data_IF_791354601016
#
_entry.id   IF_791354601016
#
_cell.length_a   1.000
_cell.length_b   1.000
_cell.length_c   1.000
_cell.angle_alpha   90.00
_cell.angle_beta   90.00
_cell.angle_gamma   90.00
#
_symmetry.space_group_name_H-M   'P 1'
#
loop_
_entity.id
_entity.type
_entity.pdbx_description
1 polymer ?
#
# COMPACT_ATOMS: atom_id res chain seq x y z
N UNK A 1 -4.79 -5.11 -20.49
CA UNK A 1 -4.64 -4.83 -19.11
C UNK A 1 -5.22 -6.37 -18.50
N UNK A 2 -4.55 -6.31 -16.97
CA UNK A 2 -4.98 -8.26 -16.72
C UNK A 2 -5.66 -7.63 -15.65
N UNK A 3 -6.77 -7.41 -15.87
CA UNK A 3 -8.20 -6.87 -14.59
C UNK A 3 -7.82 -7.85 -13.44
N UNK A 4 -7.97 -9.32 -13.41
CA UNK A 4 -7.50 -10.53 -12.56
C UNK A 4 -6.48 -10.41 -11.85
N UNK A 5 -5.28 -10.35 -12.50
CA UNK A 5 -4.10 -10.24 -11.52
C UNK A 5 -4.74 -8.75 -10.81
N UNK A 6 -4.81 -7.86 -10.98
CA UNK A 6 -5.43 -6.88 -10.02
C UNK A 6 -6.40 -7.32 -9.54
N UNK A 7 -7.44 -7.75 -9.63
CA UNK A 7 -8.54 -8.31 -8.02
C UNK A 7 -6.95 -9.46 -7.45
N UNK A 8 -6.52 -10.01 -8.07
CA UNK A 8 -5.88 -11.12 -7.02
C UNK A 8 -4.86 -10.32 -6.10
N UNK A 9 -4.29 -9.39 -6.82
CA UNK A 9 -3.25 -8.52 -6.29
C UNK A 9 -3.91 -7.53 -4.69
N UNK A 10 -4.98 -7.21 -4.75
CA UNK A 10 -6.47 -7.29 -3.93
C UNK A 10 -6.49 -8.01 -2.70
N UNK A 11 -6.91 -8.90 -3.41
CA UNK A 11 -7.24 -9.95 -2.45
C UNK A 11 -5.92 -10.54 -1.47
N UNK A 12 -4.99 -10.60 -1.71
CA UNK A 12 -3.42 -10.97 -1.29
C UNK A 12 -3.01 -10.29 -0.46
N UNK A 13 -1.73 -8.99 -0.99
CA UNK A 13 -1.22 -8.60 -0.73
C UNK A 13 -2.00 -7.04 -0.61
N UNK A 14 -3.01 -6.16 -1.44
CA UNK A 14 -3.69 -5.33 -0.57
C UNK A 14 -4.35 -5.53 0.48
N UNK A 15 -5.30 -6.68 0.51
CA UNK A 15 -6.31 -7.11 1.31
C UNK A 15 -5.70 -7.08 2.97
N UNK A 16 -4.34 -7.61 2.86
CA UNK A 16 -3.82 -8.11 4.31
C UNK A 16 -2.83 -6.93 5.07
N UNK A 17 -2.42 -5.94 3.62
CA UNK A 17 -1.97 -4.78 4.35
C UNK A 17 -2.97 -3.88 4.67
N UNK A 18 -3.95 -3.40 3.68
CA UNK A 18 -5.07 -2.17 4.05
C UNK A 18 -5.64 -2.82 5.35
N UNK A 19 -6.24 -4.03 5.69
CA UNK A 19 -6.58 -4.88 6.37
C UNK A 19 -5.98 -4.21 8.14
N UNK A 20 -4.49 -4.65 7.99
CA UNK A 20 -3.89 -4.22 9.09
C UNK A 20 -4.20 -2.68 9.57
N UNK A 21 -4.00 -1.85 8.35
CA UNK A 21 -4.05 -0.01 8.59
C UNK A 21 -5.68 0.03 8.75
N UNK A 22 -6.50 -0.23 8.03
CA UNK A 22 -7.65 -0.10 7.97
C UNK A 22 -8.65 -0.62 9.13
N UNK A 23 -8.62 -1.78 8.64
CA UNK A 23 -9.51 -2.98 9.80
C UNK A 23 -9.51 -2.53 11.32
N UNK A 24 -8.65 -2.12 11.95
CA UNK A 24 -8.31 -1.92 13.18
C UNK A 24 -9.25 -0.77 13.42
N UNK A 25 -9.90 0.17 12.47
CA UNK A 25 -10.64 0.93 12.54
C UNK A 25 -12.22 0.93 12.50
N UNK A 26 -12.48 -0.16 11.49
CA UNK A 26 -13.88 -0.55 11.27
C UNK A 26 -13.75 -1.42 12.50
N UNK A 27 -12.83 -2.00 12.84
CA UNK A 27 -13.33 -3.33 14.62
C UNK A 27 -13.28 -1.88 15.42
N UNK A 28 -12.98 -0.73 15.75
CA UNK A 28 -12.85 -0.09 16.93
C UNK A 28 -14.57 0.40 16.35
N UNK A 29 -15.16 0.68 15.33
CA UNK A 29 -16.30 1.38 15.01
C UNK A 29 -17.66 0.67 15.66
N UNK A 30 -17.18 -0.79 15.14
CA UNK A 30 -18.14 -2.34 15.58
C UNK A 30 -18.13 -2.25 16.76
N UNK A 31 -17.06 -2.20 17.62
CA UNK A 31 -17.04 -2.11 18.89
C UNK A 31 -17.95 -1.33 19.50
N UNK A 32 -17.80 0.40 19.41
CA UNK A 32 -18.10 1.41 20.04
C UNK A 32 -19.70 1.22 19.37
N UNK A 33 -19.68 0.92 18.38
CA UNK A 33 -21.24 0.76 17.85
C UNK A 33 -21.57 -0.50 18.69
N UNK A 34 -21.60 -1.27 19.45
CA UNK A 34 -22.00 -2.19 20.52
C UNK A 34 -22.19 -1.64 21.34
N UNK A 35 -21.36 -1.06 22.01
CA UNK A 35 -21.27 -0.95 23.30
C UNK A 35 -22.22 0.48 23.28
N UNK A 36 -22.89 1.16 22.48
CA UNK A 36 -24.07 2.26 22.44
C UNK A 36 -25.31 1.71 22.48
N UNK A 37 -25.47 0.34 21.24
CA UNK A 37 -26.37 -0.74 21.65
C UNK A 37 -27.09 -1.01 22.44
N UNK A 38 -25.89 -1.86 23.42
CA UNK A 38 -26.35 -2.05 25.10
C UNK A 38 -26.09 -1.25 25.70
N UNK A 39 -25.96 0.23 25.89
CA UNK A 39 -26.32 1.11 26.60
C UNK A 39 -27.68 1.92 26.39
N UNK A 40 -28.42 1.50 25.36
CA UNK A 40 -29.23 2.13 24.92
C UNK A 40 -30.50 1.15 24.86
N UNK A 41 -30.27 -0.43 25.50
CA UNK A 41 -31.66 -1.38 25.75
C UNK A 41 -31.45 -1.52 27.19
N UNK A 42 -30.32 -1.08 27.81
CA UNK A 42 -30.68 -0.67 29.47
C UNK A 42 -31.54 -0.14 29.56
N UNK A 43 -31.73 1.17 28.85
CA UNK A 43 -32.70 2.24 29.20
C UNK A 43 -34.06 1.59 28.60
N UNK A 44 -35.00 0.79 27.78
CA UNK A 44 -36.30 0.38 27.02
C UNK A 44 -35.93 -1.29 27.22
N UNK A 45 -36.86 -1.30 28.32
CA UNK A 45 -37.04 -3.05 28.27
C UNK A 45 -37.92 -3.99 27.51
N UNK A 46 -37.19 -3.42 26.14
CA UNK A 46 -37.66 -4.83 25.12
C UNK A 46 -36.36 -5.56 25.00
N UNK A 47 -36.59 -6.91 24.96
CA UNK A 47 -35.80 -8.41 24.70
C UNK A 47 -35.10 -7.77 23.45
N UNK A 48 -33.79 -8.38 23.38
CA UNK A 48 -32.78 -7.82 22.23
C UNK A 48 -33.42 -8.77 20.85
N UNK A 49 -34.04 -8.26 19.81
CA UNK A 49 -34.20 -8.77 18.64
C UNK A 49 -32.97 -9.31 18.39
N UNK A 50 -32.95 -10.26 17.68
CA UNK A 50 -31.90 -11.38 17.46
C UNK A 50 -30.90 -10.40 16.03
N UNK A 51 -30.05 -9.60 16.36
CA UNK A 51 -28.71 -10.23 16.51
C UNK A 51 -28.28 -10.54 15.23
N UNK A 52 -28.57 -10.61 13.73
CA UNK A 52 -28.09 -11.45 12.54
C UNK A 52 -28.00 -10.16 11.71
N UNK A 53 -28.95 -9.37 11.04
CA UNK A 53 -28.90 -8.49 10.27
C UNK A 53 -28.19 -7.13 10.41
N UNK A 54 -28.55 -6.79 11.64
CA UNK A 54 -27.81 -5.36 11.85
C UNK A 54 -26.34 -5.69 11.88
N UNK A 55 -25.60 -6.43 12.40
CA UNK A 55 -23.84 -6.57 12.64
C UNK A 55 -23.33 -6.11 11.20
N UNK A 56 -23.63 -7.11 10.10
CA UNK A 56 -23.16 -6.60 8.75
C UNK A 56 -23.61 -5.56 8.07
N UNK A 57 -24.47 -4.68 7.97
CA UNK A 57 -24.73 -3.48 7.70
C UNK A 57 -23.47 -2.41 7.86
N UNK A 58 -23.15 -2.00 9.03
CA UNK A 58 -22.10 -0.82 8.91
C UNK A 58 -20.52 -1.30 8.07
N UNK A 59 -20.35 -2.95 8.19
CA UNK A 59 -18.81 -3.04 7.52
C UNK A 59 -19.71 -2.99 5.59
N UNK A 60 -21.03 -3.42 5.37
CA UNK A 60 -21.82 -3.13 4.07
C UNK A 60 -21.17 -1.44 3.46
N UNK A 61 -21.58 -1.15 4.52
CA UNK A 61 -21.68 0.95 4.59
C UNK A 61 -20.13 1.03 3.97
N UNK A 62 -19.27 0.60 4.57
CA UNK A 62 -18.04 1.14 4.99
C UNK A 62 -17.60 0.11 3.60
N UNK A 63 -17.82 -0.54 3.44
CA UNK A 63 -17.40 -1.51 2.17
C UNK A 63 -17.65 -0.92 0.65
N UNK A 64 -19.08 -0.54 0.78
CA UNK A 64 -19.39 0.11 -0.61
C UNK A 64 -18.78 1.94 -0.83
N UNK A 65 -19.05 2.74 0.87
CA UNK A 65 -18.43 3.96 0.59
C UNK A 65 -16.52 3.66 -0.26
N UNK A 66 -15.83 3.09 0.81
CA UNK A 66 -14.52 2.10 0.29
C UNK A 66 -14.56 2.41 -1.21
N UNK A 67 -15.25 1.30 -1.67
CA UNK A 67 -15.51 1.13 -3.27
C UNK A 67 -15.50 2.17 -4.46
N UNK A 68 -16.87 3.02 -3.75
CA UNK A 68 -17.00 4.65 -4.78
C UNK A 68 -16.00 5.45 -4.97
N UNK A 69 -15.54 5.78 -3.38
CA UNK A 69 -14.35 6.32 -3.05
C UNK A 69 -13.22 6.48 -3.88
N UNK A 70 -12.63 4.97 -3.78
CA UNK A 70 -11.30 4.32 -4.38
C UNK A 70 -11.76 4.41 -6.15
N UNK A 71 -13.02 3.96 -7.01
CA UNK A 71 -13.57 4.21 -8.19
C UNK A 71 -13.43 5.46 -8.69
N UNK A 72 -13.94 6.44 -7.59
CA UNK A 72 -13.76 8.22 -8.24
C UNK A 72 -12.22 8.37 -8.20
N UNK A 73 -11.55 8.08 -7.24
CA UNK A 73 -10.29 8.19 -6.86
C UNK A 73 -9.35 7.74 -8.20
N UNK A 74 -9.31 6.73 -8.45
CA UNK A 74 -8.98 6.06 -9.69
C UNK A 74 -9.52 6.24 -10.99
N UNK A 75 -10.47 6.59 -11.33
CA UNK A 75 -11.15 8.11 -12.39
C UNK A 75 -9.97 9.26 -12.91
N UNK A 76 -9.99 10.07 -11.25
CA UNK A 76 -9.59 11.17 -11.30
C UNK A 76 -7.63 10.79 -11.88
N UNK A 77 -7.45 9.99 -11.20
CA UNK A 77 -6.35 9.64 -11.33
C UNK A 77 -5.43 9.01 -12.97
N UNK A 78 -6.44 8.62 -13.08
CA UNK A 78 -6.38 7.97 -14.57
C UNK A 78 -6.39 9.09 -15.79
N UNK A 79 -7.49 9.78 -15.39
CA UNK A 79 -7.51 11.36 -16.47
C UNK A 79 -6.39 12.42 -15.94
N UNK A 80 -5.43 12.58 -14.88
CA UNK A 80 -4.83 13.04 -14.18
C UNK A 80 -3.25 12.59 -15.42
N UNK A 81 -3.23 11.36 -15.37
CA UNK A 81 -2.19 10.41 -16.01
C UNK A 81 -1.86 10.90 -17.56
N UNK A 82 -3.30 11.28 -17.83
CA UNK A 82 -3.14 12.16 -19.38
C UNK A 82 -1.86 12.93 -19.48
N UNK A 83 -1.70 13.46 -18.26
CA UNK A 83 -1.35 15.13 -18.33
C UNK A 83 0.72 15.25 -17.28
N UNK A 84 0.08 14.22 -16.43
CA UNK A 84 1.01 14.43 -14.89
C UNK A 84 1.81 13.51 -14.81
N UNK A 85 3.45 13.02 -15.24
CA UNK A 85 4.08 12.00 -14.30
C UNK A 85 4.49 12.63 -12.95
N UNK A 86 4.07 11.87 -11.96
CA UNK A 86 4.57 12.35 -10.58
C UNK A 86 6.01 12.00 -10.39
N UNK A 87 7.12 13.11 -10.00
CA UNK A 87 8.10 12.99 -9.89
C UNK A 87 8.63 12.46 -8.67
N UNK A 88 9.65 11.31 -8.19
CA UNK A 88 10.25 10.49 -7.56
C UNK A 88 10.13 11.09 -6.38
N UNK A 89 10.43 12.61 -6.38
CA UNK A 89 10.57 13.51 -5.16
C UNK A 89 8.94 13.13 -4.58
N UNK A 90 8.05 13.79 -4.99
CA UNK A 90 6.72 13.78 -4.51
C UNK A 90 5.99 12.45 -4.28
N UNK A 91 6.51 11.27 -4.79
CA UNK A 91 6.43 10.18 -4.36
C UNK A 91 7.09 9.56 -2.77
N UNK A 92 8.19 10.40 -2.97
CA UNK A 92 8.99 9.79 -1.44
C UNK A 92 8.27 10.56 -0.34
N UNK A 93 8.44 11.97 -0.30
CA UNK A 93 7.03 12.39 0.22
C UNK A 93 5.65 11.89 0.91
N UNK A 94 5.30 11.46 -0.25
CA UNK A 94 3.79 10.76 0.62
C UNK A 94 4.28 9.39 0.70
N UNK A 95 5.16 9.15 0.29
CA UNK A 95 5.26 7.92 1.26
C UNK A 95 6.13 7.67 2.40
N UNK A 96 6.51 8.53 2.78
CA UNK A 96 7.71 9.21 4.22
C UNK A 96 6.40 9.68 5.08
N UNK A 97 4.73 10.43 4.68
CA UNK A 97 4.35 10.46 5.27
C UNK A 97 3.32 9.29 5.54
N UNK A 98 2.65 8.74 4.98
CA UNK A 98 2.19 7.56 5.03
C UNK A 98 3.14 6.50 6.00
N UNK A 99 4.26 6.43 6.00
CA UNK A 99 5.27 5.74 6.61
C UNK A 99 4.95 6.05 8.54
N UNK A 100 5.17 7.27 8.68
CA UNK A 100 4.82 7.94 9.95
C UNK A 100 3.47 7.84 10.21
N UNK A 101 2.19 7.90 9.93
CA UNK A 101 0.95 7.77 9.36
C UNK A 101 0.77 5.84 10.44
N UNK A 102 1.58 5.28 9.38
CA UNK A 102 1.49 3.46 10.02
C UNK A 102 1.85 3.90 11.10
N UNK A 103 3.06 3.88 11.71
CA UNK A 103 3.35 3.88 12.75
C UNK A 103 2.97 4.57 14.30
N UNK A 104 2.75 5.81 13.87
CA UNK A 104 1.41 6.40 14.85
C UNK A 104 0.70 5.99 15.38
N UNK A 105 -0.28 5.09 14.32
CA UNK A 105 -1.59 4.65 14.28
C UNK A 105 -1.06 3.33 15.16
N UNK A 106 -0.03 2.73 14.87
CA UNK A 106 0.36 1.37 15.63
C UNK A 106 0.26 1.87 17.13
N UNK A 107 1.25 3.14 17.21
CA UNK A 107 1.26 3.91 18.62
C UNK A 107 0.10 3.80 19.53
N UNK A 108 -0.92 4.40 18.48
CA UNK A 108 -2.64 4.57 18.88
C UNK A 108 -2.84 3.24 19.59
N UNK A 109 -2.78 1.89 18.74
CA UNK A 109 -3.05 0.82 18.87
C UNK A 109 -2.24 0.11 20.14
N UNK A 110 -1.31 0.43 20.47
CA UNK A 110 -0.98 -0.45 21.02
C UNK A 110 -1.28 0.59 23.13
N UNK A 111 -1.98 1.66 22.93
CA UNK A 111 -2.24 2.93 23.73
C UNK A 111 -0.91 3.02 24.59
N UNK A 112 0.46 3.53 23.58
CA UNK A 112 1.81 3.88 24.07
C UNK A 112 1.60 5.53 24.93
N UNK A 113 1.12 6.53 24.67
CA UNK A 113 0.97 7.55 24.97
C UNK A 113 -0.83 8.50 24.01
N UNK A 114 -1.28 9.64 25.07
CA UNK A 114 -2.18 9.94 24.63
C UNK A 114 -2.02 11.09 23.32
N UNK A 115 -0.96 11.33 23.28
CA UNK A 115 -0.96 12.07 21.64
C UNK A 115 -0.91 11.09 20.39
N UNK A 116 -1.32 10.42 20.52
CA UNK A 116 -1.07 8.95 19.19
C UNK A 116 -3.05 9.07 18.84
N UNK A 117 -3.95 9.26 19.84
CA UNK A 117 -4.97 9.75 19.85
C UNK A 117 -5.29 10.68 18.81
N UNK A 118 -4.89 11.70 18.68
CA UNK A 118 -5.03 12.72 17.50
C UNK A 118 -4.95 12.16 16.31
N UNK A 119 -4.01 10.72 15.99
CA UNK A 119 -3.58 10.80 14.81
C UNK A 119 -4.65 10.16 13.92
N UNK A 120 -5.31 9.21 14.95
CA UNK A 120 -6.68 8.58 14.11
C UNK A 120 -7.37 9.51 14.03
N UNK A 121 -7.91 9.98 12.73
CA UNK A 121 -9.21 10.79 11.81
C UNK A 121 -10.10 10.35 12.84
N UNK A 122 -10.56 10.84 13.70
CA UNK A 122 -11.81 10.61 14.39
C UNK A 122 -12.55 12.16 13.31
N UNK A 123 -13.85 11.60 13.49
CA UNK A 123 -14.82 12.85 12.56
C UNK A 123 -14.66 14.13 13.37
N UNK A 124 -14.61 15.44 12.43
CA UNK A 124 -14.62 16.17 13.51
C UNK A 124 -16.02 16.91 14.41
N UNK A 125 -15.60 17.59 15.74
CA UNK A 125 -16.75 17.54 16.04
C UNK A 125 -18.10 18.41 15.52
N UNK A 126 -18.03 19.06 14.82
CA UNK A 126 -18.93 19.60 13.90
C UNK A 126 -19.50 18.78 13.07
N UNK A 127 -19.14 18.03 12.57
CA UNK A 127 -19.75 16.82 11.88
C UNK A 127 -20.57 15.69 12.76
N UNK A 128 -19.60 15.46 13.94
CA UNK A 128 -20.45 14.67 14.98
C UNK A 128 -21.96 15.84 15.47
N UNK A 129 -21.71 16.52 15.81
CA UNK A 129 -22.72 17.42 16.25
C UNK A 129 -23.84 17.72 14.68
N UNK A 130 -23.39 17.83 13.89
CA UNK A 130 -24.48 17.76 12.61
C UNK A 130 -25.75 16.24 12.92
N UNK A 131 -24.62 15.50 13.18
CA UNK A 131 -25.49 13.97 13.20
C UNK A 131 -26.15 13.80 14.36
N UNK A 132 -26.40 14.80 15.32
CA UNK A 132 -26.34 15.07 16.78
C UNK A 132 -28.43 14.43 16.99
N UNK A 133 -29.11 14.26 15.73
CA UNK A 133 -30.33 14.44 15.96
C UNK A 133 -31.11 13.41 15.72
N UNK A 134 -30.57 12.01 15.71
CA UNK A 134 -31.00 10.87 15.50
C UNK A 134 -29.79 9.91 15.82
N UNK A 135 -30.26 8.99 16.48
CA UNK A 135 -29.21 7.58 16.95
C UNK A 135 -28.91 6.67 16.01
N UNK A 136 -30.29 6.77 15.16
CA UNK A 136 -30.25 5.74 13.64
C UNK A 136 -29.20 6.14 12.87
N UNK A 137 -29.48 7.60 12.89
CA UNK A 137 -28.46 8.32 11.53
C UNK A 137 -27.04 7.84 12.02
N UNK A 138 -26.57 8.34 13.41
CA UNK A 138 -24.56 7.98 13.77
C UNK A 138 -24.53 6.16 13.44
N UNK A 139 -25.03 5.25 13.45
CA UNK A 139 -25.05 3.85 12.96
C UNK A 139 -24.47 3.62 11.84
N UNK A 140 -25.27 4.68 10.82
CA UNK A 140 -24.91 4.52 9.30
C UNK A 140 -23.71 5.49 8.87
N UNK A 141 -23.86 6.59 9.18
CA UNK A 141 -22.92 7.90 9.12
C UNK A 141 -21.47 7.37 9.50
N UNK A 142 -21.31 6.56 10.59
CA UNK A 142 -19.61 7.00 10.89
C UNK A 142 -19.04 5.38 10.08
N UNK A 143 -19.61 4.80 9.28
CA UNK A 143 -18.65 3.65 8.54
C UNK A 143 -18.84 4.14 6.86
N UNK A 144 -19.64 4.89 6.66
CA UNK A 144 -19.71 5.37 5.41
C UNK A 144 -18.30 6.72 5.01
N UNK A 145 -18.59 7.77 6.46
CA UNK A 145 -17.39 8.60 6.52
C UNK A 145 -16.41 7.76 6.14
N UNK A 146 -16.25 6.62 7.32
CA UNK A 146 -14.73 6.17 7.39
C UNK A 146 -14.26 5.59 6.26
N UNK A 147 -15.02 4.44 5.74
CA UNK A 147 -15.20 4.42 4.28
C UNK A 147 -14.40 5.13 3.29
N UNK A 148 -15.12 6.61 3.11
CA UNK A 148 -14.34 8.00 2.06
C UNK A 148 -13.41 8.25 2.33
N UNK A 149 -12.85 8.06 3.91
CA UNK A 149 -11.38 8.73 4.85
C UNK A 149 -10.51 7.54 4.23
N UNK A 150 -11.21 6.40 3.83
CA UNK A 150 -9.78 5.33 3.71
C UNK A 150 -8.74 5.55 2.25
N UNK A 151 -9.21 6.46 1.69
CA UNK A 151 -7.84 7.38 0.52
C UNK A 151 -7.10 7.67 1.15
N UNK A 152 -7.36 8.94 2.22
CA UNK A 152 -6.61 9.66 2.83
C UNK A 152 -5.62 8.27 4.29
N UNK A 153 -5.74 6.97 3.95
CA UNK A 153 -4.85 5.51 4.67
C UNK A 153 -4.58 4.68 3.27
N UNK A 154 -3.20 5.19 2.77
CA UNK A 154 -3.09 4.73 1.78
C UNK A 154 -2.09 3.57 2.29
N UNK A 155 -1.95 2.42 2.11
CA UNK A 155 -1.67 1.19 2.15
C UNK A 155 -0.56 1.08 1.06
N UNK A 156 0.91 0.93 0.82
CA UNK A 156 1.88 0.53 -0.29
C UNK A 156 1.12 0.13 -1.24
N UNK A 157 0.44 -0.76 -1.36
CA UNK A 157 -0.05 -1.22 -2.24
C UNK A 157 -1.10 -0.67 -3.21
N UNK A 158 -1.94 -0.21 -2.33
CA UNK A 158 -2.85 1.08 -2.85
C UNK A 158 -2.27 2.08 -3.46
N UNK A 159 -1.02 2.78 -2.90
CA UNK A 159 0.05 3.51 -3.48
C UNK A 159 0.22 3.05 -5.40
N UNK A 160 0.94 1.64 -4.89
CA UNK A 160 1.79 0.97 -6.56
C UNK A 160 0.28 0.80 -7.04
N UNK A 161 -1.14 0.45 -7.28
CA UNK A 161 -2.13 0.56 -7.44
C UNK A 161 -2.52 2.25 -8.27
N UNK A 162 -2.54 2.56 -7.19
CA UNK A 162 -2.80 4.28 -8.20
C UNK A 162 -1.57 5.23 -9.09
N UNK A 163 -0.57 4.80 -8.38
CA UNK A 163 0.59 4.94 -9.79
C UNK A 163 0.49 4.21 -11.08
N UNK A 164 -0.16 3.07 -10.93
CA UNK A 164 -0.74 2.15 -11.88
C UNK A 164 -2.05 2.88 -12.64
N UNK A 165 -3.09 3.13 -12.01
CA UNK A 165 -3.98 3.95 -12.45
C UNK A 165 -4.17 5.35 -13.39
N UNK A 166 -2.57 6.25 -12.67
CA UNK A 166 -2.36 7.55 -13.47
C UNK A 166 -1.14 6.91 -14.45
N UNK A 167 -0.37 5.91 -14.49
CA UNK A 167 0.48 5.67 -15.93
C UNK A 167 -0.68 4.89 -16.89
N UNK A 168 -1.50 4.41 -16.52
CA UNK A 168 -2.64 3.99 -17.61
C UNK A 168 -3.14 4.90 -18.49
N UNK A 169 -3.09 6.46 -18.03
CA UNK A 169 -3.67 7.73 -19.08
C UNK A 169 -4.93 7.73 -19.61
N UNK A 170 -5.93 6.62 -18.88
CA UNK A 170 -7.03 6.69 -19.07
C UNK A 170 -7.95 6.81 -18.10
N UNK A 171 -8.61 7.56 -17.69
CA UNK A 171 -10.17 7.83 -16.74
C UNK A 171 -10.75 6.61 -16.54
N UNK A 172 -11.16 6.05 -17.81
CA UNK A 172 -12.35 4.74 -17.26
C UNK A 172 -11.27 3.51 -16.98
N UNK A 173 -10.24 3.36 -17.76
CA UNK A 173 -9.01 2.47 -16.87
C UNK A 173 -8.37 2.25 -15.53
N UNK A 174 -8.63 3.49 -15.21
CA UNK A 174 -7.93 3.96 -13.58
C UNK A 174 -8.72 3.44 -13.01
N UNK A 175 -10.52 3.79 -13.36
CA UNK A 175 -11.41 3.36 -12.38
C UNK A 175 -11.63 2.07 -12.68
N UNK A 176 -11.04 1.01 -13.21
CA UNK A 176 -11.62 -0.30 -13.42
C UNK A 176 -10.10 -1.12 -12.69
N UNK A 177 -9.32 -0.30 -12.53
CA UNK A 177 -8.13 -0.75 -11.85
C UNK A 177 -8.59 -0.49 -10.43
N UNK A 178 -8.90 0.58 -9.61
CA UNK A 178 -9.30 0.36 -8.74
C UNK A 178 -10.37 -0.32 -8.33
N UNK A 179 -11.34 -0.27 -8.83
CA UNK A 179 -12.69 -1.13 -8.75
C UNK A 179 -12.07 -2.63 -8.37
N UNK A 180 -11.36 -3.11 -9.32
CA UNK A 180 -11.42 -4.68 -9.26
C UNK A 180 -10.51 -5.15 -8.15
N UNK A 181 -9.31 -3.84 -7.66
CA UNK A 181 -8.42 -3.97 -6.58
C UNK A 181 -8.93 -3.99 -5.23
N UNK A 182 -10.14 -2.90 -5.24
CA UNK A 182 -10.91 -2.74 -4.23
C UNK A 182 -11.98 -3.95 -3.83
N UNK A 183 -12.75 -4.44 -5.25
CA UNK A 183 -13.46 -5.67 -4.90
C UNK A 183 -13.04 -7.01 -4.33
N UNK A 184 -11.19 -6.86 -4.74
CA UNK A 184 -10.65 -8.22 -4.63
C UNK A 184 -10.20 -7.98 -2.68
N UNK A 185 -9.94 -6.71 -2.34
CA UNK A 185 -10.02 -6.64 -0.92
C UNK A 185 -11.11 -7.04 0.05
N UNK A 186 -12.25 -6.59 -0.60
CA UNK A 186 -14.22 -6.82 0.31
C UNK A 186 -13.79 -8.56 0.72
N UNK A 187 -13.39 -9.40 0.54
CA UNK A 187 -13.69 -10.84 1.09
C UNK A 187 -12.87 -10.63 2.81
N UNK A 188 -11.95 -10.17 2.64
CA UNK A 188 -10.71 -10.41 3.85
C UNK A 188 -11.37 -9.15 5.12
N UNK A 189 -11.57 -7.68 4.26
CA UNK A 189 -12.61 -6.87 5.50
C UNK A 189 -13.67 -7.44 5.90
N UNK A 190 -14.56 -8.38 4.89
CA UNK A 190 -16.13 -8.94 5.16
C UNK A 190 -16.10 -9.78 6.34
N UNK A 191 -14.72 -10.65 6.17
CA UNK A 191 -14.47 -12.09 6.70
C UNK A 191 -14.21 -11.39 8.82
N UNK A 192 -13.54 -9.91 8.44
CA UNK A 192 -12.83 -9.83 9.77
C UNK A 192 -14.11 -8.64 10.63
N UNK A 193 -14.53 -7.63 9.91
CA UNK A 193 -15.56 -7.59 10.17
C UNK A 193 -16.64 -7.90 10.79
N UNK A 194 -17.35 -9.50 10.40
CA UNK A 194 -18.11 -10.16 10.73
C UNK A 194 -17.78 -10.72 12.38
N UNK A 195 -16.15 -11.33 11.92
CA UNK A 195 -15.37 -11.76 12.98
C UNK A 195 -15.50 -10.60 14.26
N UNK A 196 -14.91 -9.55 13.88
CA UNK A 196 -14.68 -8.61 15.21
C UNK A 196 -16.50 -8.29 15.65
N UNK A 197 -17.11 -8.38 14.92
CA UNK A 197 -18.91 -8.15 15.71
C UNK A 197 -18.88 -9.52 16.20
N UNK A 198 -18.56 -10.58 16.15
CA UNK A 198 -18.84 -11.86 17.30
C UNK A 198 -18.18 -12.43 18.22
N UNK A 199 -16.73 -11.69 18.00
CA UNK A 199 -15.90 -11.92 19.01
C UNK A 199 -15.54 -11.39 20.28
N UNK A 200 -15.37 -12.04 21.09
CA UNK A 200 -15.02 -11.32 22.93
C UNK A 200 -14.16 -11.00 22.97
N UNK A 201 -14.11 -9.80 24.36
CA UNK A 201 -13.32 -9.13 24.28
C UNK A 201 -12.03 -9.26 24.18
N UNK A 202 -11.48 -10.87 24.85
CA UNK A 202 -10.16 -11.20 24.74
C UNK A 202 -9.34 -11.19 23.33
N UNK A 203 -10.18 -11.70 22.35
CA UNK A 203 -9.87 -11.94 21.16
C UNK A 203 -9.84 -10.01 20.22
N UNK A 204 -10.31 -9.61 20.45
CA UNK A 204 -10.84 -8.08 20.32
C UNK A 204 -8.72 -7.59 20.62
N UNK A 205 -8.58 -7.87 21.93
CA UNK A 205 -7.27 -7.19 22.13
C UNK A 205 -5.84 -7.96 21.80
N UNK A 206 -6.03 -9.37 21.40
CA UNK A 206 -5.45 -10.27 20.67
C UNK A 206 -4.89 -9.71 19.36
N UNK A 207 -6.39 -9.16 18.60
CA UNK A 207 -6.54 -8.56 17.29
C UNK A 207 -5.67 -7.64 16.92
N UNK A 208 -5.98 -6.50 17.94
CA UNK A 208 -5.37 -5.42 18.08
C UNK A 208 -3.43 -5.39 18.28
N UNK A 209 -3.17 -6.11 19.06
CA UNK A 209 -1.68 -6.18 19.25
C UNK A 209 -1.01 -6.87 17.81
N UNK A 210 -1.61 -7.86 17.65
CA UNK A 210 -1.18 -8.31 16.20
C UNK A 210 -0.75 -7.54 14.89
N UNK A 211 -2.70 -6.93 14.72
CA UNK A 211 -2.53 -5.82 13.77
C UNK A 211 -1.56 -4.58 14.25
N UNK A 212 -1.35 -4.04 15.14
CA UNK A 212 -0.37 -3.04 15.76
C UNK A 212 1.11 -3.30 15.19
N UNK A 213 1.61 -4.84 15.49
CA UNK A 213 3.19 -5.69 15.61
C UNK A 213 2.93 -5.37 13.70
N UNK A 214 2.16 -6.05 13.19
CA UNK A 214 2.12 -5.78 11.59
C UNK A 214 2.18 -4.35 10.99
N UNK A 215 1.71 -3.71 11.59
CA UNK A 215 1.59 -1.81 10.82
C UNK A 215 2.81 -1.45 11.61
N UNK A 216 3.42 -1.75 12.66
CA UNK A 216 5.27 -1.87 13.23
C UNK A 216 5.86 -2.19 11.95
N UNK A 217 5.72 -3.50 11.55
CA UNK A 217 6.28 -4.11 10.55
C UNK A 217 6.69 -3.56 8.96
N UNK A 218 5.65 -3.33 8.84
CA UNK A 218 4.72 -2.18 7.28
C UNK A 218 5.32 -1.18 7.58
N UNK A 219 5.36 0.36 8.60
CA UNK A 219 5.49 1.21 8.92
C UNK A 219 7.66 1.29 9.07
N UNK A 220 7.89 0.73 9.62
CA UNK A 220 9.46 -0.04 9.61
C UNK A 220 10.13 0.01 8.15
N UNK A 221 9.17 -0.98 7.39
CA UNK A 221 10.00 -1.29 6.32
C UNK A 221 9.57 -0.37 5.21
N UNK A 222 8.49 0.52 5.39
CA UNK A 222 8.46 1.52 4.41
C UNK A 222 9.30 2.91 4.50
N UNK A 223 9.48 2.67 5.76
CA UNK A 223 10.81 3.99 6.30
C UNK A 223 12.23 3.30 5.58
N UNK A 224 12.47 2.12 5.85
CA UNK A 224 13.66 1.19 5.28
C UNK A 224 13.47 1.71 3.58
N UNK A 225 12.54 1.46 3.13
CA UNK A 225 11.64 1.52 1.63
C UNK A 225 11.83 2.89 0.85
N UNK A 226 12.00 4.02 1.58
CA UNK A 226 12.26 5.16 1.70
C UNK A 226 14.10 5.38 1.59
N UNK A 227 14.42 5.38 2.75
CA UNK A 227 16.51 4.79 2.80
C UNK A 227 16.90 4.24 1.97
N UNK A 228 16.39 3.14 1.28
CA UNK A 228 17.00 2.47 0.27
C UNK A 228 16.80 3.32 -0.73
N UNK A 229 15.61 3.89 -1.75
CA UNK A 229 15.47 4.73 -2.83
C UNK A 229 16.65 5.79 -2.23
N UNK A 230 16.98 6.55 -1.26
CA UNK A 230 17.27 7.68 -1.11
C UNK A 230 18.99 7.36 -1.02
N UNK A 231 19.13 5.66 -1.09
CA UNK A 231 20.70 5.46 -1.16
C UNK A 231 21.28 5.68 0.06
N UNK A 232 20.59 5.75 0.99
CA UNK A 232 21.18 5.95 2.37
C UNK A 232 22.19 4.95 2.74
N UNK A 233 23.60 5.62 3.56
CA UNK A 233 24.81 4.35 3.95
C UNK A 233 23.95 2.97 4.96
N UNK A 234 22.92 3.61 5.54
CA UNK A 234 22.53 2.49 6.86
C UNK A 234 21.09 2.28 6.38
N UNK A 235 21.24 0.65 5.67
CA UNK A 235 19.90 0.22 5.76
C UNK A 235 20.26 -1.61 5.75
N UNK A 236 18.78 -1.81 6.47
CA UNK A 236 18.97 -3.15 7.20
C UNK A 236 18.72 -4.39 5.81
N UNK A 237 18.39 -4.02 4.47
CA UNK A 237 18.51 -4.87 3.46
C UNK A 237 20.33 -4.77 2.80
N UNK A 238 21.18 -3.91 3.24
CA UNK A 238 22.78 -4.28 3.32
C UNK A 238 23.30 -5.11 3.86
N UNK A 239 22.13 -5.28 5.19
CA UNK A 239 23.34 -6.14 6.16
C UNK A 239 22.29 -7.38 5.64
N UNK A 240 21.30 -7.75 5.26
CA UNK A 240 20.78 -9.07 5.39
C UNK A 240 21.12 -9.58 3.87
N UNK A 241 21.58 -8.99 3.05
CA UNK A 241 21.89 -9.29 1.62
C UNK A 241 23.09 -10.37 1.60
N UNK A 242 23.97 -10.66 2.93
CA UNK A 242 24.92 -11.60 3.09
C UNK A 242 24.58 -13.14 3.08
N UNK A 243 22.95 -13.34 3.05
CA UNK A 243 22.59 -14.87 4.08
C UNK A 243 21.76 -15.06 3.10
N UNK A 244 21.00 -14.21 2.20
CA UNK A 244 20.10 -15.32 1.32
C UNK A 244 20.36 -14.59 -0.17
N UNK A 245 21.04 -15.37 -0.70
CA UNK A 245 21.45 -14.95 -2.42
C UNK A 245 21.65 -16.19 -3.48
N UNK A 246 20.82 -16.87 -3.89
CA UNK A 246 20.95 -17.96 -4.87
C UNK A 246 21.44 -16.98 -5.90
N UNK A 247 23.14 -17.63 -6.42
CA UNK A 247 23.79 -16.37 -7.30
C UNK A 247 23.40 -16.49 -8.36
N UNK A 248 22.84 -16.12 -9.32
CA UNK A 248 22.52 -15.87 -10.37
C UNK A 248 23.93 -14.30 -10.76
N UNK A 249 24.92 -14.95 -10.81
CA UNK A 249 25.94 -13.96 -11.40
C UNK A 249 25.29 -13.94 -13.58
N UNK A 250 24.78 -12.78 -14.16
CA UNK A 250 25.19 -12.76 -15.28
C UNK A 250 26.25 -12.32 -15.49
N UNK A 251 27.15 -12.44 -15.93
CA UNK A 251 28.41 -11.52 -16.71
C UNK A 251 27.56 -11.24 -18.21
N UNK A 252 27.53 -9.83 -18.36
CA UNK A 252 27.23 -9.21 -19.31
C UNK A 252 28.29 -9.13 -20.29
N UNK A 253 27.76 -9.58 -21.03
CA UNK A 253 28.31 -9.41 -22.31
C UNK A 253 28.30 -7.89 -23.21
N UNK A 254 29.85 -7.61 -23.39
CA UNK A 254 29.54 -6.17 -23.99
C UNK A 254 29.57 -6.50 -25.62
N UNK A 255 28.29 -5.73 -26.45
CA UNK A 255 28.19 -5.61 -27.89
C UNK A 255 27.91 -4.84 -28.37
N UNK A 256 29.31 -4.02 -29.34
CA UNK A 256 29.40 -2.56 -30.11
C UNK A 256 30.04 -1.68 -29.39
N UNK A 257 30.83 -2.38 -27.99
CA UNK A 257 31.32 -0.97 -26.98
C UNK A 257 30.10 -0.67 -26.02
N UNK A 258 29.16 -0.98 -26.27
CA UNK A 258 27.80 -1.17 -25.25
C UNK A 258 27.87 -2.31 -24.81
N UNK A 259 27.57 -2.12 -23.14
CA UNK A 259 27.22 -3.47 -22.12
C UNK A 259 26.00 -3.73 -22.07
N UNK A 260 25.28 -4.49 -23.06
CA UNK A 260 23.60 -4.51 -22.60
C UNK A 260 22.66 -5.48 -21.29
N UNK A 261 22.25 -5.01 -20.61
CA UNK A 261 21.65 -5.15 -19.67
C UNK A 261 20.40 -5.76 -19.85
N UNK A 262 19.97 -6.95 -19.78
CA UNK A 262 17.90 -7.42 -19.29
C UNK A 262 17.73 -7.90 -17.91
N UNK A 263 16.83 -6.64 -17.55
CA UNK A 263 16.38 -7.30 -16.08
C UNK A 263 14.93 -7.21 -16.09
N UNK A 264 14.89 -8.92 -16.13
CA UNK A 264 13.19 -9.35 -15.93
C UNK A 264 12.45 -8.69 -14.68
N UNK A 265 11.54 -7.65 -14.59
CA UNK A 265 10.87 -7.22 -13.62
C UNK A 265 9.97 -8.36 -13.47
N UNK A 266 9.49 -9.04 -12.15
CA UNK A 266 8.65 -9.97 -12.16
C UNK A 266 7.91 -9.31 -11.05
N UNK A 267 6.55 -10.15 -10.95
CA UNK A 267 5.37 -9.59 -9.11
C UNK A 267 6.25 -9.81 -7.65
N UNK A 268 7.02 -10.53 -7.88
CA UNK A 268 8.31 -10.95 -6.35
C UNK A 268 9.76 -10.33 -6.77
N UNK A 269 10.33 -9.05 -7.82
CA UNK A 269 11.31 -8.49 -7.55
C UNK A 269 12.13 -8.80 -8.95
N UNK A 270 13.50 -8.48 -9.19
CA UNK A 270 14.11 -8.34 -10.59
C UNK A 270 14.80 -9.32 -10.44
N UNK A 271 15.44 -9.68 -11.83
CA UNK A 271 16.13 -10.65 -12.14
C UNK A 271 16.86 -10.41 -13.52
N UNK A 272 18.01 -10.51 -13.49
CA UNK A 272 18.69 -11.00 -12.22
C UNK A 272 19.34 -9.60 -11.56
N UNK A 273 19.25 -9.47 -9.96
CA UNK A 273 18.96 -9.21 -9.04
C UNK A 273 20.72 -8.50 -8.39
N UNK A 274 21.44 -9.12 -9.27
CA UNK A 274 23.27 -8.35 -8.93
C UNK A 274 23.80 -8.45 -10.70
N UNK A 275 23.88 -7.35 -10.82
CA UNK A 275 24.67 -6.90 -12.06
C UNK A 275 26.25 -6.69 -12.12
N UNK A 276 27.16 -6.69 -13.19
CA UNK A 276 28.30 -6.20 -12.90
C UNK A 276 28.69 -5.49 -13.96
N UNK A 277 29.21 -4.39 -13.89
CA UNK A 277 29.87 -3.36 -15.22
C UNK A 277 30.94 -2.34 -15.10
N UNK A 278 31.79 -2.03 -16.04
CA UNK A 278 33.15 -1.63 -15.84
C UNK A 278 32.58 -0.38 -16.07
N UNK A 279 33.92 0.36 -15.10
CA UNK A 279 33.43 1.91 -15.46
C UNK A 279 33.95 2.55 -17.31
N UNK A 280 33.28 3.47 -17.54
CA UNK A 280 33.90 4.16 -18.65
C UNK A 280 33.00 3.50 -19.95
N UNK A 281 32.20 2.52 -19.53
CA UNK A 281 31.89 1.75 -20.58
C UNK A 281 30.10 2.09 -20.63
N UNK A 282 29.79 2.65 -21.81
CA UNK A 282 27.84 2.87 -21.71
C UNK A 282 27.23 2.19 -21.65
N UNK A 283 26.24 2.01 -20.84
CA UNK A 283 25.26 0.43 -20.35
C UNK A 283 24.10 1.05 -21.09
N UNK A 284 23.50 0.17 -21.90
CA UNK A 284 22.14 -0.10 -22.43
C UNK A 284 21.17 -0.85 -21.34
N UNK A 285 20.62 -0.64 -20.52
CA UNK A 285 20.02 -1.38 -18.97
C UNK A 285 18.17 -1.26 -20.02
N UNK A 286 17.77 -2.36 -20.09
CA UNK A 286 16.45 -2.77 -20.25
C UNK A 286 15.85 -3.78 -19.38
N UNK A 287 14.80 -3.12 -19.12
CA UNK A 287 13.90 -3.79 -17.95
C UNK A 287 12.39 -3.77 -18.93
N UNK A 288 11.84 -5.28 -18.39
CA UNK A 288 10.94 -6.11 -19.17
C UNK A 288 10.13 -6.57 -18.01
N UNK A 289 9.00 -5.95 -18.30
CA UNK A 289 7.83 -6.64 -17.25
C UNK A 289 6.88 -7.54 -18.18
N UNK A 290 6.32 -8.79 -17.35
CA UNK A 290 4.77 -9.31 -18.07
C UNK A 290 4.31 -9.87 -16.91
N UNK A 291 2.96 -9.37 -16.93
CA UNK A 291 1.76 -9.37 -15.96
C UNK A 291 2.51 -9.04 -14.47
N UNK A 292 3.23 -7.37 -14.41
CA UNK A 292 3.91 -6.98 -13.24
C UNK A 292 2.53 -5.95 -12.97
N UNK A 293 1.85 -6.37 -11.62
CA UNK A 293 1.19 -4.94 -11.05
C UNK A 293 1.91 -5.44 -9.85
N UNK A 294 2.62 -5.71 -8.96
CA UNK A 294 3.32 -4.97 -7.65
C UNK A 294 4.01 -3.97 -7.44
N UNK A 295 4.42 -3.24 -6.72
CA UNK A 295 5.85 -2.48 -6.45
C UNK A 295 6.73 -2.72 -7.19
N UNK A 296 7.08 -3.77 -7.70
CA UNK A 296 8.65 -4.33 -9.02
C UNK A 296 8.08 -3.36 -10.23
N UNK A 297 7.05 -3.04 -10.31
CA UNK A 297 6.84 -2.60 -12.41
C UNK A 297 7.59 -1.05 -11.70
N UNK A 298 8.09 -0.39 -10.83
CA UNK A 298 8.76 0.54 -10.42
C UNK A 298 10.29 0.41 -10.60
N UNK A 299 11.40 0.91 -10.70
CA UNK A 299 12.36 0.85 -11.26
C UNK A 299 13.14 1.72 -10.65
N UNK A 300 13.87 2.28 -10.03
CA UNK A 300 14.29 3.10 -9.39
C UNK A 300 16.03 3.64 -8.91
N UNK A 301 16.75 3.65 -9.66
CA UNK A 301 18.40 3.82 -9.75
C UNK A 301 19.02 5.04 -9.22
N UNK A 302 18.64 6.00 -8.16
CA UNK A 302 18.89 6.54 -7.85
C UNK A 302 20.34 7.84 -8.18
N UNK A 303 21.38 6.37 -7.93
CA UNK A 303 22.80 7.06 -7.65
C UNK A 303 23.07 7.59 -9.47
N UNK A 304 22.26 7.22 -10.67
CA UNK A 304 22.57 7.53 -11.74
C UNK A 304 21.08 8.95 -12.26
N UNK A 305 20.45 8.94 -11.30
CA UNK A 305 18.73 9.81 -11.72
C UNK A 305 18.15 9.30 -12.42
N UNK A 306 18.29 7.73 -12.38
CA UNK A 306 17.18 6.68 -13.37
C UNK A 306 15.86 6.39 -12.44
N UNK A 307 14.64 7.01 -12.79
CA UNK A 307 13.42 6.49 -12.51
C UNK A 307 12.67 6.26 -13.24
N UNK A 308 11.79 4.70 -13.44
CA UNK A 308 11.30 4.21 -14.62
C UNK A 308 9.99 3.74 -13.88
N UNK A 309 8.83 4.00 -14.54
CA UNK A 309 7.50 2.97 -14.39
C UNK A 309 6.88 2.18 -15.63
N UNK A 310 7.28 0.97 -15.12
CA UNK A 310 6.69 -0.38 -16.49
C UNK A 310 5.42 0.05 -16.20
N UNK A 311 4.98 -0.09 -17.46
CA UNK A 311 3.39 -1.04 -17.26
C UNK A 311 3.13 -2.51 -17.27
N UNK A 312 2.59 -2.79 -17.17
CA UNK A 312 1.98 -4.60 -16.65
C UNK A 312 3.20 -5.74 -17.81
N UNK A 313 2.90 -5.17 -19.19
CA UNK A 313 3.52 -5.97 -20.15
C UNK A 313 4.42 -4.65 -21.31
N UNK A 314 5.41 -4.32 -20.56
CA UNK A 314 6.31 -3.26 -21.25
C UNK A 314 7.88 -4.03 -21.45
N UNK A 315 8.18 -3.20 -22.18
CA UNK A 315 9.70 -2.52 -22.67
C UNK A 315 10.37 -1.75 -22.14
N UNK A 316 11.29 -0.89 -21.27
CA UNK A 316 11.91 0.48 -21.45
C UNK A 316 12.78 -0.17 -21.08
N UNK A 317 14.07 1.02 -22.04
CA UNK A 317 15.39 0.93 -22.28
C UNK A 317 16.10 2.75 -21.92
N UNK A 318 17.21 2.31 -20.97
CA UNK A 318 17.96 3.62 -20.70
C UNK A 318 19.25 3.10 -20.95
N UNK A 319 20.04 3.89 -21.15
CA UNK A 319 21.40 4.54 -21.59
C UNK A 319 22.20 5.24 -20.12
N UNK A 320 22.98 4.89 -19.86
CA UNK A 320 23.77 5.60 -19.16
C UNK A 320 25.23 5.28 -19.05
N UNK A 321 26.28 6.14 -18.61
CA UNK A 321 28.03 5.28 -18.16
C UNK A 321 28.17 6.09 -17.12
N UNK A 322 28.73 4.69 -16.32
CA UNK A 322 29.23 4.67 -14.79
C UNK A 322 30.51 5.34 -14.98
N UNK A 323 30.71 6.25 -14.16
CA UNK A 323 32.16 7.27 -14.41
C UNK A 323 32.52 6.50 -12.73
N UNK A 324 31.90 6.37 -11.99
CA UNK A 324 32.82 6.38 -10.48
C UNK A 324 32.60 4.57 -10.11
N UNK A 325 33.52 3.96 -9.54
CA UNK A 325 33.36 2.51 -9.01
C UNK A 325 32.86 2.52 -7.76
N UNK A 326 32.08 1.15 -7.81
CA UNK A 326 31.19 0.84 -6.30
C UNK A 326 30.12 0.38 -6.88
N UNK A 327 29.42 0.05 -5.54
CA UNK A 327 28.21 -0.55 -5.76
C UNK A 327 27.32 0.34 -5.17
N UNK A 328 26.13 0.31 -6.27
CA UNK A 328 25.07 1.24 -6.65
C UNK A 328 23.57 0.30 -6.39
N UNK A 329 22.85 0.30 -5.40
CA UNK A 329 21.62 0.02 -5.61
C UNK A 329 20.16 0.30 -6.26
N UNK A 330 19.82 -0.59 -6.88
CA UNK A 330 18.50 -0.13 -7.23
C UNK A 330 17.23 -0.70 -6.93
N UNK A 331 15.99 -0.25 -6.84
CA UNK A 331 14.91 -0.30 -5.70
C UNK A 331 13.37 -0.22 -6.62
N UNK A 332 12.69 -1.02 -6.08
CA UNK A 332 11.18 -0.80 -6.26
C UNK A 332 10.39 0.65 -5.84
N UNK A 333 9.33 1.34 -5.98
CA UNK A 333 8.48 2.35 -5.51
C UNK A 333 8.15 2.25 -3.93
N UNK A 334 8.38 0.72 -3.26
CA UNK A 334 8.17 1.02 -1.92
C UNK A 334 9.96 0.31 -1.56
N UNK A 335 11.00 0.38 -1.95
CA UNK A 335 12.02 -0.07 -1.94
C UNK A 335 12.35 -1.77 -1.01
N UNK A 336 11.15 -2.40 -1.32
CA UNK A 336 11.24 -3.55 -0.71
C UNK A 336 11.91 -4.75 -1.68
N UNK A 337 11.46 -4.97 -3.08
CA UNK A 337 12.44 -5.23 -4.25
C UNK A 337 13.80 -4.56 -4.33
N UNK A 338 15.17 -5.02 -4.14
CA UNK A 338 16.22 -3.62 -4.09
C UNK A 338 17.20 -4.98 -5.12
N UNK A 339 18.03 -4.53 -6.05
CA UNK A 339 19.12 -4.87 -6.63
C UNK A 339 20.65 -4.20 -6.40
N UNK A 340 21.68 -4.89 -6.74
CA UNK A 340 22.94 -4.51 -6.89
C UNK A 340 23.69 -4.11 -8.30
N UNK A 341 23.66 -3.03 -8.80
CA UNK A 341 24.80 -2.88 -9.62
C UNK A 341 25.93 -2.40 -9.52
N UNK A 342 26.62 -3.36 -9.81
CA UNK A 342 28.45 -2.72 -9.10
C UNK A 342 29.37 -2.56 -10.60
N UNK A 343 30.02 -1.60 -10.10
CA UNK A 343 30.37 -1.04 -11.05
C UNK A 343 31.99 -1.64 -10.75
N UNK A 344 33.00 -1.99 -11.89
CA UNK A 344 34.25 -2.82 -11.64
C UNK A 344 35.55 -2.10 -12.52
#
# INVERSE_FOLDING_TARGET
>A
MNLWAVFLTGLTSGGLSCLAMQGGLLASIIANQKEDELKSNVKKNNSPKSFDQLDWLPVSLFLLAKLVAHVLLGFFLGWLGSKVELSLTVRLIFQSIAALFMLATAGNLLDLHPIFRYVVFQPPKFVQRMVKNSTRSKALFTPVILGLMTIFIPCGVTQAMEVLAITSGSSMIGALIMFFFVLGTLPLFAIVGVATAKLSEAFKQSFMKIAAAILIFLGLSSVNGVLTVLNAPVTFSKMTQSITSKQSNSQIGTKNGVQQILIQVKSNGYSPNRLQVKAGIPVQLTLQTKNVYTCASSFILKAFNISMQLGPNDSQTVTFTPTKKGRYSFTCSMGMYTGILEVI
#
